data_IF_806980191851
#
_entry.id   IF_806980191851
#
_cell.length_a   1.000
_cell.length_b   1.000
_cell.length_c   1.000
_cell.angle_alpha   90.00
_cell.angle_beta   90.00
_cell.angle_gamma   90.00
#
_symmetry.space_group_name_H-M   'P 1'
#
loop_
_entity.id
_entity.type
_entity.pdbx_description
1 polymer ?
#
# COMPACT_ATOMS: atom_id res chain seq x y z
N UNK A 1 -19.68 36.99 -21.19
CA UNK A 1 -19.76 35.96 -21.46
C UNK A 1 -20.93 35.32 -20.79
N UNK A 2 -21.89 34.88 -21.24
CA UNK A 2 -23.00 34.29 -20.50
C UNK A 2 -22.20 32.77 -19.01
N UNK A 3 -22.69 33.15 -17.96
CA UNK A 3 -22.20 32.01 -17.14
C UNK A 3 -22.72 30.88 -17.58
N UNK A 4 -22.21 29.76 -17.66
CA UNK A 4 -22.36 28.83 -17.90
C UNK A 4 -23.01 27.77 -16.88
N UNK A 5 -22.96 28.26 -15.53
CA UNK A 5 -23.38 27.03 -14.04
C UNK A 5 -25.05 27.93 -14.15
N UNK A 6 -25.92 27.14 -13.92
CA UNK A 6 -27.32 27.06 -13.80
C UNK A 6 -27.67 27.81 -12.23
N UNK A 7 -28.51 29.22 -12.54
CA UNK A 7 -28.70 30.05 -11.53
C UNK A 7 -29.87 29.62 -10.54
N UNK A 8 -30.65 28.44 -10.73
CA UNK A 8 -31.42 27.44 -10.00
C UNK A 8 -30.85 26.18 -9.68
N UNK A 9 -30.57 26.65 -8.48
CA UNK A 9 -30.29 25.14 -7.64
C UNK A 9 -30.46 23.93 -8.03
N UNK A 10 -29.79 22.82 -8.78
CA UNK A 10 -30.01 21.75 -9.48
C UNK A 10 -30.11 20.90 -7.71
N UNK A 11 -31.39 20.42 -7.08
CA UNK A 11 -31.69 19.45 -6.11
C UNK A 11 -31.40 18.53 -6.80
N UNK A 12 -29.63 17.62 -7.07
CA UNK A 12 -30.09 16.53 -7.30
C UNK A 12 -30.41 15.71 -5.28
N UNK A 13 -31.56 14.22 -6.02
CA UNK A 13 -32.51 13.41 -5.11
C UNK A 13 -31.69 13.15 -3.60
N UNK A 14 -32.66 13.12 -2.88
CA UNK A 14 -31.99 12.64 -1.47
C UNK A 14 -30.82 12.42 -1.35
N UNK A 15 -30.01 13.49 -0.20
CA UNK A 15 -29.39 13.25 0.74
C UNK A 15 -29.32 12.31 1.14
N UNK A 16 -29.04 10.94 0.90
CA UNK A 16 -28.23 9.86 1.45
C UNK A 16 -27.38 10.09 2.30
N UNK A 17 -27.86 9.73 3.32
CA UNK A 17 -27.00 10.88 4.59
C UNK A 17 -25.88 9.41 4.64
N UNK A 18 -24.85 9.05 3.40
CA UNK A 18 -23.94 8.28 3.62
C UNK A 18 -23.14 8.28 5.24
N UNK A 19 -23.50 9.26 6.18
CA UNK A 19 -23.06 9.37 7.42
C UNK A 19 -22.44 7.81 8.38
N UNK A 20 -23.67 7.12 8.04
CA UNK A 20 -23.70 5.71 8.81
C UNK A 20 -22.85 4.82 8.42
N UNK A 21 -21.46 4.76 7.98
CA UNK A 21 -20.44 3.90 7.69
C UNK A 21 -20.45 3.21 9.12
N UNK A 22 -20.77 2.29 9.99
CA UNK A 22 -20.37 1.73 11.39
C UNK A 22 -18.84 1.48 11.22
N UNK A 23 -17.95 1.91 11.80
CA UNK A 23 -16.29 1.79 12.11
C UNK A 23 -16.54 0.81 12.72
N UNK A 24 -16.41 -0.38 11.63
CA UNK A 24 -15.63 -1.59 12.47
C UNK A 24 -14.68 -1.15 12.74
N UNK A 25 -14.77 -1.99 13.91
CA UNK A 25 -13.06 -2.30 14.52
C UNK A 25 -11.85 -2.51 14.08
N UNK A 26 -11.16 -2.41 13.56
CA UNK A 26 -10.02 -2.81 12.36
C UNK A 26 -9.05 -3.61 13.43
N UNK A 27 -9.37 -5.03 12.70
CA UNK A 27 -8.60 -6.26 13.22
C UNK A 27 -7.97 -6.63 13.00
N UNK A 28 -6.46 -6.97 13.99
CA UNK A 28 -4.95 -7.29 13.56
C UNK A 28 -5.34 -8.92 13.70
N UNK A 29 -4.67 -9.22 12.94
CA UNK A 29 -4.85 -11.05 12.92
C UNK A 29 -3.13 -11.52 13.15
N UNK A 30 -3.06 -12.91 13.28
CA UNK A 30 -1.47 -13.44 13.58
C UNK A 30 -1.17 -14.08 12.07
N UNK A 31 -0.27 -14.33 11.69
CA UNK A 31 -0.12 -14.26 10.77
C UNK A 31 1.39 -15.60 10.53
N UNK A 32 2.26 -15.85 9.67
CA UNK A 32 3.52 -16.63 9.49
C UNK A 32 4.23 -15.49 9.18
N UNK A 33 5.76 -16.31 10.05
CA UNK A 33 6.84 -15.45 9.77
C UNK A 33 7.62 -15.91 8.57
N UNK A 34 7.49 -14.50 7.28
CA UNK A 34 8.33 -15.06 6.12
C UNK A 34 9.76 -14.26 5.87
N UNK A 35 10.79 -14.65 5.85
CA UNK A 35 12.01 -14.37 5.48
C UNK A 35 12.15 -13.78 4.14
N UNK A 36 11.78 -12.49 3.53
CA UNK A 36 11.76 -12.08 2.42
C UNK A 36 13.58 -11.72 1.48
N UNK A 37 14.37 -11.99 2.51
CA UNK A 37 15.41 -12.40 2.28
C UNK A 37 16.09 -13.83 1.91
N UNK A 38 15.73 -14.95 2.37
CA UNK A 38 16.05 -16.24 1.71
C UNK A 38 14.40 -16.52 1.16
N UNK A 39 13.91 -16.10 1.02
CA UNK A 39 12.18 -16.79 0.56
C UNK A 39 11.55 -17.55 0.88
N UNK A 40 11.77 -18.03 2.11
CA UNK A 40 11.12 -18.96 2.75
C UNK A 40 10.53 -18.87 4.23
N UNK A 41 9.68 -19.79 4.90
CA UNK A 41 9.20 -19.45 6.24
C UNK A 41 10.21 -19.97 7.24
N UNK A 42 10.15 -18.94 8.35
CA UNK A 42 10.95 -18.82 9.31
C UNK A 42 10.21 -20.17 10.23
N UNK A 43 11.36 -20.77 10.77
CA UNK A 43 11.03 -22.32 10.94
C UNK A 43 11.29 -21.86 12.40
N UNK A 44 10.90 -22.72 14.13
CA UNK A 44 10.88 -22.78 14.82
C UNK A 44 12.31 -24.00 15.01
N UNK A 45 13.04 -24.25 16.02
CA UNK A 45 13.76 -25.34 16.36
C UNK A 45 13.10 -26.17 16.62
N UNK A 46 11.68 -26.56 16.65
CA UNK A 46 10.86 -27.63 16.60
C UNK A 46 10.67 -27.94 15.44
N UNK A 47 10.89 -27.67 14.27
CA UNK A 47 10.38 -27.87 12.88
C UNK A 47 8.85 -27.07 12.50
N UNK A 48 8.28 -26.32 13.13
CA UNK A 48 7.08 -25.64 12.37
C UNK A 48 7.21 -24.50 12.05
N UNK A 49 6.66 -23.97 11.19
CA UNK A 49 6.04 -22.25 10.96
C UNK A 49 6.27 -21.51 12.54
N UNK A 50 7.08 -20.32 12.08
CA UNK A 50 7.19 -19.47 13.22
C UNK A 50 5.80 -18.39 13.23
N UNK A 51 4.98 -18.29 13.98
CA UNK A 51 3.93 -17.44 14.45
C UNK A 51 4.45 -15.78 14.04
N UNK A 52 3.44 -15.12 13.53
CA UNK A 52 3.68 -13.64 13.75
C UNK A 52 2.60 -13.62 14.30
N UNK A 53 3.42 -12.03 14.89
CA UNK A 53 2.14 -11.34 16.10
C UNK A 53 1.17 -10.48 15.02
N UNK A 54 0.46 -9.80 15.78
CA UNK A 54 -0.87 -8.40 15.02
C UNK A 54 0.08 -7.49 14.07
N UNK A 55 1.34 -7.31 14.59
CA UNK A 55 2.20 -5.95 14.18
C UNK A 55 2.68 -6.63 12.83
N UNK A 56 3.31 -7.57 13.54
CA UNK A 56 4.07 -7.85 12.23
C UNK A 56 3.22 -9.19 10.90
N UNK A 57 2.70 -9.08 11.18
CA UNK A 57 1.70 -9.49 10.25
C UNK A 57 1.00 -8.88 9.51
N UNK A 58 0.70 -7.59 9.97
CA UNK A 58 0.60 -6.42 8.87
C UNK A 58 1.86 -5.96 8.59
N UNK A 59 2.69 -5.74 8.92
CA UNK A 59 4.13 -5.62 8.15
C UNK A 59 4.42 -6.72 7.06
N UNK A 60 4.49 -7.97 7.30
CA UNK A 60 4.47 -8.50 6.34
C UNK A 60 3.72 -8.38 4.92
N UNK A 61 2.35 -7.95 5.72
CA UNK A 61 1.31 -7.92 4.33
C UNK A 61 1.50 -6.90 3.47
N UNK A 62 1.85 -5.60 4.16
CA UNK A 62 2.65 -4.09 3.83
C UNK A 62 3.36 -4.42 2.41
N UNK A 63 4.40 -5.18 2.90
CA UNK A 63 5.81 -5.77 2.53
C UNK A 63 5.35 -6.45 1.00
N UNK A 64 4.39 -7.74 1.05
CA UNK A 64 3.62 -8.28 0.07
C UNK A 64 2.73 -7.87 -0.85
N UNK A 65 2.39 -6.34 -0.47
CA UNK A 65 1.48 -5.98 -1.27
C UNK A 65 1.96 -4.62 -1.95
N UNK A 66 3.25 -4.48 -1.49
CA UNK A 66 3.78 -3.53 -2.36
C UNK A 66 4.68 -4.32 -3.47
N UNK A 67 5.27 -5.66 -3.25
CA UNK A 67 6.37 -6.48 -4.00
C UNK A 67 4.45 -7.29 -5.06
N UNK A 68 3.56 -7.16 -4.77
CA UNK A 68 2.84 -8.15 -5.96
C UNK A 68 2.14 -7.23 -6.74
N UNK A 69 2.32 -7.52 -8.05
CA UNK A 69 2.19 -6.67 -9.26
C UNK A 69 0.60 -6.76 -9.09
N UNK A 70 -0.19 -5.77 -9.55
CA UNK A 70 -1.74 -5.40 -9.09
C UNK A 70 -2.68 -6.51 -10.70
N UNK A 71 -3.25 -6.94 -10.57
CA UNK A 71 -4.04 -7.11 -12.01
C UNK A 71 -3.37 -8.78 -12.32
N UNK A 72 -2.62 -9.01 -11.86
CA UNK A 72 -1.20 -10.10 -12.41
C UNK A 72 -1.76 -11.61 -11.49
N UNK A 73 -2.25 -11.43 -10.89
CA UNK A 73 -2.79 -12.85 -10.21
C UNK A 73 -4.55 -13.00 -9.82
N UNK A 74 -5.28 -13.76 -10.34
CA UNK A 74 -6.96 -14.03 -10.30
C UNK A 74 -6.84 -14.35 -8.94
N UNK A 75 -6.00 -14.99 -7.89
CA UNK A 75 -6.61 -14.73 -6.47
C UNK A 75 -6.76 -13.28 -5.57
N UNK A 76 -6.31 -12.48 -6.36
CA UNK A 76 -6.24 -11.10 -5.25
C UNK A 76 -7.51 -10.36 -6.09
N UNK A 77 -7.59 -9.81 -5.36
CA UNK A 77 -8.90 -8.38 -5.43
C UNK A 77 -8.31 -7.63 -5.73
N UNK A 78 -9.19 -6.72 -7.11
CA UNK A 78 -8.66 -5.56 -7.35
C UNK A 78 -7.68 -4.50 -6.89
N UNK A 79 -8.01 -4.34 -5.72
CA UNK A 79 -7.75 -3.54 -4.62
C UNK A 79 -5.95 -4.14 -3.73
N UNK A 80 -5.85 -5.24 -4.16
CA UNK A 80 -4.44 -6.10 -3.63
C UNK A 80 -3.01 -5.62 -4.79
N UNK A 81 -1.95 -5.14 -4.49
CA UNK A 81 -0.58 -5.33 -5.37
C UNK A 81 -0.69 -3.73 -5.30
N UNK A 82 0.57 -3.49 -6.03
CA UNK A 82 0.93 -2.24 -6.78
C UNK A 82 1.43 -2.42 -8.49
N UNK A 83 1.49 -1.15 -8.69
CA UNK A 83 1.50 -1.43 -10.42
C UNK A 83 2.99 -0.65 -10.42
N UNK A 84 4.34 -0.50 -9.40
CA UNK A 84 5.38 -0.40 -9.93
C UNK A 84 5.80 -0.52 -10.83
N UNK A 85 5.73 -2.01 -11.31
CA UNK A 85 6.48 -2.84 -12.43
C UNK A 85 5.94 -2.18 -13.88
N UNK A 86 4.99 -1.53 -14.09
CA UNK A 86 4.12 -0.16 -14.79
C UNK A 86 5.03 0.51 -15.22
N UNK A 87 5.99 1.09 -14.38
CA UNK A 87 7.08 2.17 -13.92
C UNK A 87 8.22 2.32 -15.19
N UNK A 88 8.50 0.74 -15.36
CA UNK A 88 10.11 0.22 -15.94
C UNK A 88 9.86 0.73 -17.39
N UNK A 89 10.73 1.44 -17.65
CA UNK A 89 10.69 1.70 -19.14
C UNK A 89 10.10 2.62 -19.75
N UNK A 90 9.30 3.14 -19.08
CA UNK A 90 8.33 4.49 -19.47
C UNK A 90 9.20 5.69 -19.81
N UNK A 91 10.81 5.89 -19.42
CA UNK A 91 11.42 6.62 -20.31
C UNK A 91 11.46 8.12 -19.35
N UNK A 92 10.79 8.54 -17.93
CA UNK A 92 10.26 9.60 -17.44
C UNK A 92 11.17 10.31 -17.05
N UNK A 93 11.08 11.48 -16.87
CA UNK A 93 12.26 11.85 -15.26
C UNK A 93 11.75 11.43 -14.12
N UNK A 94 12.89 11.19 -13.40
CA UNK A 94 13.05 10.68 -12.22
C UNK A 94 11.92 11.27 -11.12
N UNK A 95 11.78 12.58 -11.30
CA UNK A 95 10.90 13.26 -10.22
C UNK A 95 9.59 12.97 -10.69
N UNK A 96 9.21 12.45 -12.13
CA UNK A 96 7.89 11.68 -12.62
C UNK A 96 7.67 10.30 -11.28
N UNK A 97 8.92 9.85 -11.50
CA UNK A 97 9.08 8.60 -11.40
C UNK A 97 8.50 8.23 -9.51
N UNK A 98 9.27 9.29 -9.41
CA UNK A 98 9.54 9.70 -7.60
C UNK A 98 8.13 9.78 -7.27
N UNK A 99 7.28 10.35 -8.29
CA UNK A 99 6.03 11.20 -7.44
C UNK A 99 4.89 9.98 -8.04
N UNK A 100 5.23 8.96 -9.20
CA UNK A 100 4.56 7.84 -9.06
C UNK A 100 4.71 7.04 -8.17
N UNK A 101 5.47 6.43 -8.09
CA UNK A 101 6.38 5.49 -6.72
C UNK A 101 5.50 6.04 -5.39
N UNK A 102 5.76 7.53 -4.73
CA UNK A 102 4.83 7.39 -3.87
C UNK A 102 3.50 7.46 -3.96
N UNK A 103 2.71 7.91 -5.23
CA UNK A 103 1.11 7.94 -5.15
C UNK A 103 1.02 6.16 -5.20
N UNK A 104 1.65 5.31 -6.00
CA UNK A 104 1.18 4.04 -6.05
C UNK A 104 1.57 3.30 -4.81
N UNK A 105 2.13 3.16 -4.21
CA UNK A 105 2.76 2.96 -2.77
C UNK A 105 1.98 3.46 -1.72
N UNK A 106 1.39 4.44 -1.54
CA UNK A 106 0.23 5.07 -0.76
C UNK A 106 -1.25 4.33 -0.71
N UNK A 107 -1.47 4.32 -2.31
CA UNK A 107 -2.82 3.76 -2.28
C UNK A 107 -2.72 2.60 -2.02
N UNK A 108 -1.56 1.70 -2.63
CA UNK A 108 -1.44 0.20 -2.42
C UNK A 108 -1.66 -0.15 -0.76
N UNK A 109 -1.14 0.97 0.39
CA UNK A 109 -1.23 0.41 1.58
C UNK A 109 -2.11 0.91 2.05
N UNK A 110 -2.68 2.30 1.96
CA UNK A 110 -3.79 2.38 2.30
C UNK A 110 -5.11 1.77 1.58
N UNK A 111 -5.21 0.81 1.37
CA UNK A 111 -6.35 -0.42 0.63
C UNK A 111 -6.88 -0.76 1.81
N UNK A 112 -5.89 -1.17 3.03
CA UNK A 112 -6.05 -1.28 4.10
C UNK A 112 -6.36 -0.92 5.21
N UNK A 113 -7.34 -1.77 5.92
CA UNK A 113 -7.85 -0.35 6.75
C UNK A 113 -6.77 0.02 8.05
N UNK A 114 -6.05 -1.08 8.23
CA UNK A 114 -4.84 -1.06 9.51
C UNK A 114 -4.18 -0.13 9.44
N UNK A 115 -3.99 0.59 8.11
CA UNK A 115 -2.72 1.53 7.27
C UNK A 115 -3.37 2.87 7.48
N UNK A 116 -2.69 3.54 8.71
CA UNK A 116 -3.36 4.58 8.56
C UNK A 116 -2.53 5.98 8.40
N UNK A 117 -1.37 6.09 7.27
CA UNK A 117 -0.45 6.99 7.08
C UNK A 117 0.66 6.19 6.39
N UNK A 118 0.97 6.75 5.24
CA UNK A 118 2.50 6.27 4.23
C UNK A 118 3.00 7.74 4.16
N UNK A 119 4.39 8.40 4.30
CA UNK A 119 5.32 9.19 4.55
C UNK A 119 6.83 9.00 4.52
N UNK A 120 7.15 10.44 4.56
CA UNK A 120 8.70 9.94 4.60
C UNK A 120 9.39 9.47 3.66
N UNK A 121 8.92 9.71 1.93
CA UNK A 121 9.65 8.87 0.98
C UNK A 121 11.11 8.91 0.65
N UNK A 122 11.88 8.40 0.68
CA UNK A 122 13.48 8.73 0.33
C UNK A 122 13.80 7.83 -1.09
N UNK A 123 14.49 8.25 -1.69
CA UNK A 123 14.62 7.81 -3.10
C UNK A 123 16.01 7.64 -2.90
N UNK A 124 16.70 6.27 -3.55
CA UNK A 124 18.20 6.64 -4.42
C UNK A 124 18.13 5.99 -5.24
N UNK A 125 19.01 6.57 -6.18
CA UNK A 125 18.98 6.13 -7.87
C UNK A 125 20.39 5.30 -8.54
N UNK A 126 20.38 4.25 -8.71
CA UNK A 126 21.20 3.39 -9.32
C UNK A 126 21.29 3.42 -10.72
N UNK A 127 21.75 3.99 -11.68
CA UNK A 127 21.26 3.64 -12.81
C UNK A 127 19.86 4.21 -13.46
N UNK A 128 19.23 3.27 -13.94
CA UNK A 128 17.69 2.97 -14.06
C UNK A 128 17.23 2.34 -12.72
N UNK A 129 17.56 1.74 -11.57
CA UNK A 129 17.04 1.25 -10.89
C UNK A 129 17.16 2.22 -9.95
N UNK A 130 15.71 2.32 -9.66
CA UNK A 130 14.99 3.13 -8.03
C UNK A 130 14.86 2.41 -6.61
N UNK A 131 15.82 2.37 -5.58
CA UNK A 131 15.86 1.70 -4.16
C UNK A 131 14.78 3.45 -3.74
N UNK A 132 13.93 2.81 -2.86
CA UNK A 132 13.40 3.66 -1.90
C UNK A 132 12.90 3.15 -1.01
N UNK A 133 12.23 4.01 0.34
CA UNK A 133 11.83 3.94 1.32
C UNK A 133 10.93 4.72 2.08
N UNK A 134 10.13 4.35 2.94
CA UNK A 134 8.88 5.23 3.59
C UNK A 134 8.36 4.76 4.91
N UNK A 135 8.07 5.44 5.52
CA UNK A 135 7.49 6.04 7.03
C UNK A 135 5.82 4.89 6.40
N UNK A 136 5.68 3.83 7.44
CA UNK A 136 3.81 3.60 6.89
C UNK A 136 3.65 3.28 9.16
N UNK A 137 3.06 3.72 8.91
CA UNK A 137 1.99 4.00 10.49
C UNK A 137 1.19 3.63 10.30
N UNK A 138 0.67 2.16 11.53
CA UNK A 138 -0.71 1.68 11.78
C UNK A 138 -1.68 2.54 12.41
N UNK A 139 -2.77 2.22 12.27
CA UNK A 139 -4.34 2.93 13.26
C UNK A 139 -3.95 2.70 14.49
N UNK A 140 -3.00 2.26 15.14
CA UNK A 140 -2.63 1.56 16.49
C UNK A 140 -0.75 2.56 16.91
N UNK A 141 -0.54 3.36 16.40
CA UNK A 141 0.42 4.16 15.85
C UNK A 141 1.50 3.47 16.47
N UNK A 142 1.76 2.24 15.67
CA UNK A 142 2.98 1.52 15.66
C UNK A 142 3.44 2.12 13.87
N UNK A 143 4.64 2.04 14.37
CA UNK A 143 5.58 2.60 12.88
C UNK A 143 6.66 1.82 12.48
N UNK A 144 7.14 1.40 11.00
CA UNK A 144 7.99 0.99 10.62
C UNK A 144 8.47 1.89 9.13
N UNK A 145 10.04 1.25 8.73
CA UNK A 145 10.09 1.57 7.80
C UNK A 145 9.92 0.46 6.81
N UNK A 146 9.46 0.87 5.63
CA UNK A 146 8.77 0.17 4.11
C UNK A 146 10.55 0.13 3.51
N UNK A 147 11.08 -0.54 3.17
CA UNK A 147 12.33 -0.44 1.93
C UNK A 147 11.56 -1.62 0.32
N UNK A 148 12.11 -0.93 -0.63
CA UNK A 148 11.83 -1.68 -1.50
C UNK A 148 12.19 -0.73 -2.78
N UNK A 149 12.47 -2.02 -3.66
CA UNK A 149 13.23 -1.21 -5.15
C UNK A 149 12.48 -1.04 -6.66
N UNK A 150 12.60 -0.92 -7.17
CA UNK A 150 12.06 -0.71 -8.79
C UNK A 150 12.77 -0.67 -9.71
N UNK A 151 12.25 -2.11 -10.45
CA UNK A 151 13.94 -2.50 -11.15
C UNK A 151 13.49 -2.86 -12.78
#
# INVERSE_FOLDING_TARGET
>A
MPSLFPETGVVWGDEEDLSGAASEEVRFGRGWRFDYDAGDFVLTPSGKVAAAGAHEAWIQWCIKAVKTPRYRHVIYSRNYGSELDELVGQGDSRGVMESEITRMVTETLLADPRTDSVDQFTFDWNREQCMFSCRVASVQEEMFILESEVI
#
